data_IF_300229229579
#
_entry.id   IF_300229229579
#
_cell.length_a   1.000
_cell.length_b   1.000
_cell.length_c   1.000
_cell.angle_alpha   90.00
_cell.angle_beta   90.00
_cell.angle_gamma   90.00
#
_symmetry.space_group_name_H-M   'P 1'
#
loop_
_entity.id
_entity.type
_entity.pdbx_description
1 polymer ?
#
# COMPACT_ATOMS: atom_id res chain seq x y z
N UNK A 1 -5.30 11.24 -2.31
CA UNK A 1 -6.42 9.62 -1.69
C UNK A 1 -7.63 10.10 -1.45
N UNK A 2 -7.89 11.53 -1.34
CA UNK A 2 -9.63 12.17 -1.57
C UNK A 2 -10.09 11.38 -2.78
N UNK A 3 -9.29 12.27 -4.30
CA UNK A 3 -10.45 11.84 -5.39
C UNK A 3 -10.11 10.35 -5.69
N UNK A 4 -9.25 9.63 -5.10
CA UNK A 4 -9.65 7.86 -5.46
C UNK A 4 -10.67 7.23 -4.93
N UNK A 5 -11.23 8.38 -3.55
CA UNK A 5 -12.59 7.61 -2.70
C UNK A 5 -13.54 7.87 -3.71
N UNK A 6 -13.45 9.30 -4.04
CA UNK A 6 -15.00 10.24 -4.46
C UNK A 6 -15.11 9.16 -5.91
N UNK A 7 -13.99 8.87 -6.41
CA UNK A 7 -14.46 8.35 -7.66
C UNK A 7 -15.03 6.70 -7.70
N UNK A 8 -14.63 5.92 -6.23
CA UNK A 8 -14.89 4.40 -5.92
C UNK A 8 -16.41 4.49 -5.13
N UNK A 9 -16.45 5.68 -4.37
CA UNK A 9 -17.80 6.19 -3.88
C UNK A 9 -18.92 6.14 -4.70
N UNK A 10 -18.37 6.65 -5.99
CA UNK A 10 -19.63 6.99 -7.09
C UNK A 10 -20.00 6.15 -7.77
N UNK A 11 -19.19 4.99 -7.54
CA UNK A 11 -19.23 3.82 -8.89
C UNK A 11 -19.49 2.42 -8.26
N UNK A 12 -19.20 2.30 -6.38
CA UNK A 12 -19.28 0.88 -5.81
C UNK A 12 -19.80 1.57 -4.37
N UNK A 13 -20.78 0.25 -3.89
CA UNK A 13 -21.53 0.76 -2.23
C UNK A 13 -19.95 0.67 -1.75
N UNK A 14 -20.35 1.22 -0.58
CA UNK A 14 -19.30 1.87 0.24
C UNK A 14 -18.26 1.09 0.98
N UNK A 15 -18.74 -0.69 0.91
CA UNK A 15 -18.01 -1.97 0.96
C UNK A 15 -16.80 -2.31 0.07
N UNK A 16 -17.44 -2.26 -1.22
CA UNK A 16 -16.94 -2.24 -2.80
C UNK A 16 -15.76 -0.90 -2.54
N UNK A 17 -15.96 0.09 -2.31
CA UNK A 17 -15.13 0.88 -1.95
C UNK A 17 -13.79 1.09 -1.37
N UNK A 18 -14.16 0.67 -0.39
CA UNK A 18 -13.23 0.24 1.16
C UNK A 18 -12.56 -0.55 0.61
N UNK A 19 -12.76 -1.76 0.08
CA UNK A 19 -11.79 -2.96 -0.28
C UNK A 19 -10.87 -2.60 -1.91
N UNK A 20 -11.51 -1.67 -2.43
CA UNK A 20 -10.67 -1.29 -3.87
C UNK A 20 -9.92 -0.45 -3.35
N UNK A 21 -10.15 0.67 -2.54
CA UNK A 21 -9.02 1.51 -2.08
C UNK A 21 -7.85 0.59 -1.70
N UNK A 22 -8.23 -0.35 -0.47
CA UNK A 22 -7.13 -1.10 0.50
C UNK A 22 -6.35 -1.65 -0.81
N UNK A 23 -6.88 -2.34 -1.51
CA UNK A 23 -5.73 -3.16 -2.69
C UNK A 23 -4.95 -2.50 -3.49
N UNK A 24 -5.35 -1.03 -3.85
CA UNK A 24 -4.27 -0.20 -4.71
C UNK A 24 -3.51 0.46 -4.22
N UNK A 25 -3.96 0.63 -2.59
CA UNK A 25 -2.68 1.26 -1.59
C UNK A 25 -1.90 0.80 -1.25
N UNK A 26 -2.30 -1.15 -1.13
CA UNK A 26 -1.35 -2.09 -1.19
C UNK A 26 -0.39 -2.51 -2.36
N UNK A 27 -0.78 -2.75 -3.58
CA UNK A 27 -0.43 -2.33 -4.48
C UNK A 27 1.09 -1.08 -5.20
N UNK A 28 0.89 -0.05 -4.23
CA UNK A 28 1.26 1.37 -4.39
C UNK A 28 2.26 1.37 -3.13
N UNK A 29 1.96 0.94 -1.84
CA UNK A 29 3.31 0.90 -1.23
C UNK A 29 3.92 -0.52 -1.68
N UNK A 30 3.46 -1.84 -2.11
CA UNK A 30 4.47 -2.85 -2.46
C UNK A 30 5.50 -2.63 -3.35
N UNK A 31 5.31 -1.46 -4.62
CA UNK A 31 5.61 -0.80 -5.76
C UNK A 31 6.93 -0.16 -5.28
N UNK A 32 6.26 1.11 -4.01
CA UNK A 32 7.09 1.62 -3.27
C UNK A 32 8.17 1.03 -2.29
N UNK A 33 8.09 -0.39 -1.55
CA UNK A 33 9.15 -1.11 -1.15
C UNK A 33 10.00 -2.10 -1.75
N UNK A 34 9.70 -1.96 -3.52
CA UNK A 34 10.35 -3.04 -4.03
C UNK A 34 11.41 -2.12 -5.02
N UNK A 35 10.75 -0.73 -5.31
CA UNK A 35 11.44 0.15 -5.93
C UNK A 35 12.91 0.67 -4.97
N UNK A 36 12.19 0.58 -3.48
CA UNK A 36 13.22 1.56 -2.37
C UNK A 36 14.68 0.34 -2.15
N UNK A 37 13.57 -0.91 -1.96
CA UNK A 37 14.70 -1.91 -2.21
C UNK A 37 16.01 -2.00 -3.15
N UNK A 38 15.65 -1.93 -4.42
CA UNK A 38 16.28 -2.12 -5.38
C UNK A 38 17.64 -0.93 -5.17
N UNK A 39 16.85 0.25 -5.38
CA UNK A 39 17.57 1.37 -5.10
C UNK A 39 18.74 1.31 -4.01
N UNK A 40 18.68 1.26 -2.99
CA UNK A 40 19.30 0.91 -1.46
C UNK A 40 20.53 -0.39 -1.97
N UNK A 41 19.90 -1.53 -2.52
CA UNK A 41 20.93 -2.31 -3.19
C UNK A 41 21.79 -2.07 -4.13
N UNK A 42 21.48 -1.55 -5.13
CA UNK A 42 22.10 -0.78 -6.43
C UNK A 42 23.35 0.07 -5.84
N UNK A 43 22.78 0.78 -4.43
CA UNK A 43 24.07 2.21 -3.65
C UNK A 43 24.55 1.71 -3.02
N UNK A 44 24.58 0.44 -2.31
CA UNK A 44 25.45 -0.84 -1.10
C UNK A 44 26.44 -1.76 -2.02
N UNK A 45 25.81 -1.73 -3.21
CA UNK A 45 26.68 -2.37 -4.07
C UNK A 45 26.56 -3.99 -3.87
N UNK A 46 25.70 -4.62 -2.65
CA UNK A 46 25.55 -6.02 -2.88
C UNK A 46 25.07 -6.78 -4.27
N UNK A 47 25.32 -7.53 -4.28
CA UNK A 47 24.89 -8.61 -5.50
C UNK A 47 23.85 -9.06 -5.29
N UNK A 48 22.81 -8.36 -6.34
CA UNK A 48 20.97 -8.46 -5.91
C UNK A 48 21.29 -10.09 -6.39
N UNK A 49 22.00 -10.89 -6.91
CA UNK A 49 21.92 -12.58 -7.32
C UNK A 49 21.72 -13.39 -6.12
N UNK A 50 22.06 -13.18 -4.89
CA UNK A 50 22.66 -14.31 -3.81
C UNK A 50 21.42 -14.12 -2.61
N UNK A 51 20.84 -12.29 -2.68
CA UNK A 51 19.99 -12.42 -1.47
C UNK A 51 18.72 -12.18 -2.39
N UNK A 52 18.17 -12.37 -3.28
CA UNK A 52 17.32 -11.59 -3.91
C UNK A 52 15.66 -12.02 -3.13
N UNK A 53 15.65 -13.43 -3.00
CA UNK A 53 14.58 -13.94 -2.25
C UNK A 53 14.29 -13.54 -0.80
N UNK A 54 15.30 -12.99 -0.25
CA UNK A 54 15.30 -12.39 1.15
C UNK A 54 14.72 -11.25 0.97
N UNK A 55 15.59 -10.36 -0.18
CA UNK A 55 14.64 -9.05 -0.23
C UNK A 55 13.34 -8.77 -0.94
N UNK A 56 13.03 -9.95 -2.04
CA UNK A 56 11.72 -9.72 -2.47
C UNK A 56 10.65 -10.18 -1.31
N UNK A 57 11.09 -11.19 -0.46
CA UNK A 57 10.28 -11.21 0.86
C UNK A 57 10.15 -10.05 1.18
N UNK A 58 11.39 -9.47 2.19
CA UNK A 58 11.02 -8.82 3.11
C UNK A 58 10.20 -7.41 2.45
N UNK A 59 10.65 -7.44 1.29
CA UNK A 59 10.24 -5.76 0.53
C UNK A 59 8.46 -6.23 0.20
N UNK A 60 7.97 -7.53 -0.04
CA UNK A 60 6.60 -7.46 -0.01
C UNK A 60 6.27 -7.63 1.32
N UNK A 61 6.68 -8.43 2.16
CA UNK A 61 6.07 -8.39 3.57
C UNK A 61 5.91 -7.17 4.28
N UNK A 62 7.48 -6.35 3.99
CA UNK A 62 6.76 -4.77 4.58
C UNK A 62 6.02 -3.94 3.56
N UNK A 63 5.81 -4.00 2.34
CA UNK A 63 5.34 -3.61 1.64
C UNK A 63 3.31 -3.65 2.38
N UNK A 64 3.22 -5.30 2.53
CA UNK A 64 1.93 -5.48 3.02
C UNK A 64 1.33 -4.91 4.18
N UNK A 65 2.59 -5.29 4.95
CA UNK A 65 2.37 -4.92 6.64
C UNK A 65 1.80 -3.06 6.46
N UNK A 66 2.56 -2.27 5.95
CA UNK A 66 2.33 -0.94 5.69
C UNK A 66 1.37 -0.06 4.78
N UNK A 67 1.00 -1.11 3.81
CA UNK A 67 -0.40 -0.63 2.89
C UNK A 67 -1.23 -1.50 3.61
N UNK A 68 -1.27 -1.66 4.37
CA UNK A 68 -2.59 -2.51 5.59
C UNK A 68 -2.41 -1.94 6.33
N UNK A 69 -1.65 -1.70 7.19
CA UNK A 69 -2.09 -0.56 8.36
C UNK A 69 -2.00 0.84 8.01
N UNK A 70 -1.61 1.70 6.85
CA UNK A 70 -1.51 2.94 6.46
C UNK A 70 -3.52 2.76 5.94
N UNK A 71 -3.30 1.97 4.79
CA UNK A 71 -4.98 1.77 4.56
C UNK A 71 -5.86 1.83 5.68
N UNK A 72 -5.64 0.91 6.79
CA UNK A 72 -7.09 0.87 7.77
C UNK A 72 -6.66 2.03 8.86
N UNK A 73 -5.83 2.65 8.87
CA UNK A 73 -5.75 4.08 9.48
C UNK A 73 -6.24 5.32 9.01
N UNK A 74 -6.39 4.81 7.34
CA UNK A 74 -6.90 6.21 6.13
C UNK A 74 -8.40 6.18 6.33
N UNK A 75 -8.41 4.64 6.40
CA UNK A 75 -10.16 4.08 6.31
C UNK A 75 -11.26 4.65 7.66
N UNK A 76 -10.29 4.28 8.55
CA UNK A 76 -10.70 4.60 9.57
C UNK A 76 -11.03 6.12 9.79
N UNK A 77 -9.97 6.89 9.74
CA UNK A 77 -10.08 8.16 9.64
C UNK A 77 -11.50 8.74 9.33
N UNK A 78 -11.28 8.02 7.85
CA UNK A 78 -12.18 8.99 6.52
C UNK A 78 -13.77 8.23 7.25
N UNK A 79 -14.07 6.78 7.77
CA UNK A 79 -14.99 6.67 8.28
C UNK A 79 -15.81 7.16 9.51
N UNK A 80 -14.82 7.61 10.36
CA UNK A 80 -14.81 8.54 11.85
C UNK A 80 -15.52 9.77 11.49
N UNK A 81 -14.84 10.38 10.19
CA UNK A 81 -15.03 11.81 10.06
C UNK A 81 -17.23 12.06 8.89
N UNK A 82 -16.93 10.84 7.89
CA UNK A 82 -18.52 10.46 8.00
C UNK A 82 -19.43 10.05 8.93
N UNK A 83 -18.96 9.63 10.04
CA UNK A 83 -20.18 9.12 11.33
C UNK A 83 -20.50 10.71 12.34
N UNK A 84 -19.89 11.40 11.70
CA UNK A 84 -20.06 12.89 12.33
C UNK A 84 -20.83 13.72 11.79
N UNK A 85 -21.49 13.50 10.21
CA UNK A 85 -22.87 14.24 9.95
C UNK A 85 -23.90 13.59 10.36
#
# INVERSE_FOLDING_TARGET
MRYLWNMLNEEFTIEGAVSAFLVINMIGWMAATMGAGMLICKFLGFSITGNLENLMCAGIYGGLIVGLVGGSLYLYGLYKHHSME
#
